data_IF_925043905389
#
_entry.id   IF_925043905389
#
_cell.length_a   1.000
_cell.length_b   1.000
_cell.length_c   1.000
_cell.angle_alpha   90.00
_cell.angle_beta   90.00
_cell.angle_gamma   90.00
#
_symmetry.space_group_name_H-M   'P 1'
#
loop_
_entity.id
_entity.type
_entity.pdbx_description
1 polymer ?
#
# COMPACT_ATOMS: atom_id res chain seq x y z
N UNK A 1 11.82 -18.89 -12.58
CA UNK A 1 11.68 -18.13 -11.73
C UNK A 1 11.51 -16.81 -11.62
N UNK A 2 10.83 -16.29 -11.58
CA UNK A 2 11.07 -15.05 -11.01
C UNK A 2 10.26 -14.36 -10.03
N UNK A 3 10.81 -15.21 -9.11
CA UNK A 3 10.38 -14.55 -8.05
C UNK A 3 10.40 -13.01 -7.70
N UNK A 4 11.33 -12.64 -7.93
CA UNK A 4 11.43 -11.61 -8.11
C UNK A 4 10.25 -10.45 -8.17
N UNK A 5 10.13 -10.78 -9.62
CA UNK A 5 8.54 -9.81 -10.12
C UNK A 5 7.20 -9.83 -9.28
N UNK A 6 7.09 -10.99 -8.86
CA UNK A 6 6.36 -11.81 -7.67
C UNK A 6 6.62 -10.90 -6.55
N UNK A 7 7.41 -10.75 -6.37
CA UNK A 7 8.05 -10.24 -4.61
C UNK A 7 7.76 -8.46 -4.93
N UNK A 8 8.09 -7.93 -5.99
CA UNK A 8 8.67 -6.31 -5.95
C UNK A 8 6.67 -6.11 -6.24
N UNK A 9 5.71 -6.66 -6.79
CA UNK A 9 4.60 -6.58 -6.95
C UNK A 9 3.48 -6.71 -5.85
N UNK A 10 4.17 -7.97 -4.86
CA UNK A 10 3.09 -7.66 -3.70
C UNK A 10 3.50 -6.38 -2.74
N UNK A 11 4.97 -6.23 -2.84
CA UNK A 11 5.39 -4.97 -2.21
C UNK A 11 4.61 -3.90 -2.49
N UNK A 12 4.38 -3.54 -3.95
CA UNK A 12 3.73 -2.02 -4.38
C UNK A 12 2.30 -2.61 -3.78
N UNK A 13 1.78 -3.33 -3.79
CA UNK A 13 0.42 -3.70 -3.80
C UNK A 13 0.72 -3.42 -1.61
N UNK A 14 1.20 -4.04 -0.82
CA UNK A 14 1.26 -3.37 0.31
C UNK A 14 1.12 -2.17 0.94
N UNK A 15 2.46 -1.55 0.01
CA UNK A 15 2.63 -0.22 0.23
C UNK A 15 1.12 0.89 -0.19
N UNK A 16 0.60 0.65 -1.74
CA UNK A 16 -0.30 1.32 -1.68
C UNK A 16 -1.41 0.70 -0.56
N UNK A 17 -1.69 0.15 -0.01
CA UNK A 17 -2.74 -0.20 0.61
C UNK A 17 -2.82 0.37 1.65
N UNK A 18 -1.12 0.63 2.66
CA UNK A 18 -0.87 1.44 3.61
C UNK A 18 -1.52 2.65 3.29
N UNK A 19 -0.62 3.56 2.35
CA UNK A 19 -0.81 4.56 1.89
C UNK A 19 -2.37 4.88 1.62
N UNK A 20 -2.95 4.26 1.19
CA UNK A 20 -4.44 4.04 1.19
C UNK A 20 -5.26 4.55 2.52
N UNK A 21 -4.83 3.63 3.34
CA UNK A 21 -5.03 3.42 5.14
C UNK A 21 -4.55 4.87 6.03
N UNK A 22 -3.52 5.04 5.58
CA UNK A 22 -3.37 6.25 6.12
C UNK A 22 -3.83 7.56 5.40
N UNK A 23 -4.50 7.21 4.38
CA UNK A 23 -4.98 8.71 3.45
C UNK A 23 -6.70 8.97 4.67
N UNK A 24 -7.08 7.47 4.69
CA UNK A 24 -8.65 7.66 5.03
C UNK A 24 -8.48 8.19 6.68
N UNK A 25 -7.04 7.59 7.21
CA UNK A 25 -7.56 7.86 8.55
C UNK A 25 -7.12 9.13 8.75
N UNK A 26 -6.18 10.23 8.42
CA UNK A 26 -6.02 11.27 8.03
C UNK A 26 -7.08 12.61 7.42
N UNK A 27 -7.84 11.94 6.89
CA UNK A 27 -9.55 12.35 6.39
C UNK A 27 -10.35 12.43 7.40
N UNK A 28 -10.29 11.34 7.89
CA UNK A 28 -10.86 11.19 9.38
C UNK A 28 -10.11 12.38 10.63
N UNK A 29 -9.19 12.50 10.62
CA UNK A 29 -8.75 13.09 11.63
C UNK A 29 -9.08 14.67 11.09
N UNK A 30 -9.16 14.96 10.23
CA UNK A 30 -9.08 16.37 9.82
C UNK A 30 -10.56 16.89 9.40
N UNK A 31 -11.52 16.15 9.88
CA UNK A 31 -12.87 16.26 9.52
C UNK A 31 -12.95 17.39 10.66
#
# INVERSE_FOLDING_TARGET
HDNNVLNKSEATYVVTIITATLTLIHKIENQ
#
